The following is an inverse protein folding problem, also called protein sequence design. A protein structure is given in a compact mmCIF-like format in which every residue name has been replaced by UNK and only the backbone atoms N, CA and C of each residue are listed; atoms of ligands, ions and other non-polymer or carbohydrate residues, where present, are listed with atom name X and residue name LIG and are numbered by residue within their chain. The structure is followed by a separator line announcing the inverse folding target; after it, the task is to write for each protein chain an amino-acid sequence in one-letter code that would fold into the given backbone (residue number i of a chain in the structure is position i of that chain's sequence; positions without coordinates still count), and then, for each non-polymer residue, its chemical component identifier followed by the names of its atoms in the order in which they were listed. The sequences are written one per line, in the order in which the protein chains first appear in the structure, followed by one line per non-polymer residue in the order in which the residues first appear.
data_IF_362589580231
#
_entry.id   IF_362589580231
#
_cell.length_a   1.000
_cell.length_b   1.000
_cell.length_c   1.000
_cell.angle_alpha   90.00
_cell.angle_beta   90.00
_cell.angle_gamma   90.00
#
_symmetry.space_group_name_H-M   'P 1'
#
loop_
_entity.id
_entity.type
_entity.pdbx_description
1 polymer ?
#
# COMPACT_ATOMS: atom_id res chain seq x y z
N UNK A 1 -0.79 9.25 10.64
CA UNK A 1 0.39 9.14 11.09
C UNK A 1 1.30 10.44 11.08
N UNK A 2 1.53 11.17 10.35
CA UNK A 2 1.77 12.58 10.23
C UNK A 2 2.00 13.16 11.55
N UNK A 3 0.77 13.47 12.30
CA UNK A 3 0.63 14.13 13.53
C UNK A 3 1.19 13.38 14.67
N UNK A 4 1.50 12.38 14.32
CA UNK A 4 1.93 10.76 15.60
C UNK A 4 3.77 11.08 15.36
N UNK A 5 3.74 11.50 14.31
CA UNK A 5 5.65 11.20 14.44
C UNK A 5 6.21 12.84 14.54
N UNK A 6 5.49 14.37 14.12
CA UNK A 6 5.67 14.93 14.46
C UNK A 6 5.39 15.34 16.11
N UNK A 7 4.56 14.92 16.74
CA UNK A 7 4.60 15.07 18.15
C UNK A 7 5.74 14.28 18.95
N UNK A 8 6.14 13.35 18.65
CA UNK A 8 7.31 12.64 19.22
C UNK A 8 8.41 13.53 19.00
N UNK A 9 8.61 14.12 18.10
CA UNK A 9 10.16 15.48 17.79
C UNK A 9 10.23 16.81 18.95
N UNK A 10 8.51 16.77 19.14
CA UNK A 10 8.51 18.30 20.00
C UNK A 10 8.35 18.04 21.73
N UNK A 11 7.47 17.08 22.30
CA UNK A 11 7.38 16.62 23.03
C UNK A 11 8.47 15.75 24.05
N UNK A 12 8.73 15.57 24.71
CA UNK A 12 9.73 15.08 25.72
C UNK A 12 8.67 13.84 26.18
N UNK A 13 7.22 13.76 26.22
CA UNK A 13 7.03 12.28 26.23
C UNK A 13 7.19 11.11 25.77
N UNK A 14 7.84 9.91 26.79
CA UNK A 14 7.60 8.33 25.78
C UNK A 14 6.57 8.57 25.07
N UNK A 15 6.09 8.96 24.03
CA UNK A 15 5.26 8.54 23.06
C UNK A 15 5.30 7.18 22.20
N UNK A 16 5.23 5.99 22.18
CA UNK A 16 5.44 4.67 21.41
C UNK A 16 5.01 5.33 19.85
N UNK A 17 6.22 5.25 19.24
CA UNK A 17 6.01 5.65 17.49
C UNK A 17 4.95 4.31 16.89
N UNK A 18 3.85 4.18 16.67
CA UNK A 18 3.26 3.59 16.35
C UNK A 18 3.50 3.93 14.30
N UNK A 19 4.43 2.41 14.47
CA UNK A 19 5.00 2.42 12.58
C UNK A 19 4.43 1.34 11.83
N UNK A 20 3.31 1.07 10.82
CA UNK A 20 2.50 0.09 10.48
C UNK A 20 1.69 -0.65 11.61
N UNK A 21 1.24 -0.45 12.86
CA UNK A 21 0.72 -0.89 14.04
C UNK A 21 1.17 -1.54 14.91
N UNK A 22 2.71 -1.21 15.02
CA UNK A 22 3.59 -1.73 15.96
C UNK A 22 4.12 -0.42 16.59
N UNK A 23 4.09 -0.31 18.00
CA UNK A 23 4.65 -0.10 18.75
C UNK A 23 6.20 0.25 18.81
N UNK A 24 7.12 0.92 18.51
CA UNK A 24 8.53 0.94 18.41
C UNK A 24 9.07 1.82 19.14
N UNK A 25 9.50 0.87 19.96
CA UNK A 25 10.06 0.94 21.50
C UNK A 25 10.62 2.59 21.61
N UNK A 26 10.53 2.98 23.20
CA UNK A 26 11.39 4.36 23.60
C UNK A 26 12.70 4.52 22.94
N UNK A 27 13.27 3.56 22.20
CA UNK A 27 14.91 3.77 21.76
C UNK A 27 15.34 4.17 20.70
N UNK A 28 14.55 3.95 19.69
CA UNK A 28 14.55 4.43 18.86
C UNK A 28 14.64 6.22 18.20
N UNK A 29 15.99 6.82 17.92
CA UNK A 29 16.19 8.16 17.97
C UNK A 29 15.31 8.83 17.29
N UNK A 30 14.77 10.17 17.05
CA UNK A 30 13.65 10.77 16.69
C UNK A 30 13.93 11.10 15.51
N UNK A 31 14.92 11.88 15.22
CA UNK A 31 15.36 11.58 13.56
C UNK A 31 15.59 10.21 12.60
N UNK A 32 15.72 9.06 13.09
CA UNK A 32 15.51 7.81 12.46
C UNK A 32 14.12 7.77 12.08
N UNK A 33 12.81 8.16 12.98
CA UNK A 33 11.53 7.92 12.94
C UNK A 33 11.19 8.89 11.29
N UNK A 34 11.93 10.17 11.52
CA UNK A 34 11.78 11.17 10.61
C UNK A 34 12.35 10.62 9.29
N UNK A 35 13.18 10.26 8.97
CA UNK A 35 14.05 9.40 8.04
C UNK A 35 13.65 8.53 7.10
N UNK A 36 12.55 7.60 7.96
CA UNK A 36 12.19 6.33 7.59
C UNK A 36 10.56 7.12 6.89
N UNK A 37 9.54 8.14 7.83
CA UNK A 37 8.57 8.99 7.06
C UNK A 37 8.90 9.81 6.00
N UNK A 38 9.80 9.86 5.59
CA UNK A 38 10.24 10.57 4.42
C UNK A 38 10.52 9.81 3.30
N UNK A 39 11.30 8.57 3.86
CA UNK A 39 11.38 7.62 3.01
C UNK A 39 9.92 7.17 2.42
N UNK A 40 9.26 6.98 3.19
CA UNK A 40 7.52 5.97 3.03
C UNK A 40 7.25 7.35 2.01
N UNK A 41 6.86 8.50 2.50
CA UNK A 41 6.20 9.43 1.53
C UNK A 41 7.04 9.54 0.36
N UNK A 42 8.00 9.23 0.34
CA UNK A 42 8.65 9.25 -1.38
C UNK A 42 8.04 8.12 -2.32
N UNK A 43 8.07 6.99 -1.66
CA UNK A 43 7.41 5.87 -2.06
C UNK A 43 5.98 5.73 -2.33
N UNK A 44 5.35 6.44 -1.63
CA UNK A 44 3.83 6.94 -1.98
C UNK A 44 3.53 7.88 -3.05
N UNK A 45 4.31 8.98 -3.06
CA UNK A 45 4.21 9.58 -4.17
C UNK A 45 4.75 8.93 -5.54
N UNK A 46 5.58 7.91 -5.54
CA UNK A 46 5.88 7.18 -6.59
C UNK A 46 5.00 6.47 -7.29
N UNK A 47 4.11 5.63 -6.15
CA UNK A 47 2.97 4.62 -6.28
C UNK A 47 1.99 5.36 -6.92
N UNK A 48 1.84 6.84 -6.03
CA UNK A 48 1.15 7.20 -6.98
C UNK A 48 0.87 7.89 -7.97
N UNK A 49 1.77 8.65 -8.58
CA UNK A 49 2.34 8.72 -10.35
C UNK A 49 2.36 7.70 -10.90
N UNK A 50 2.93 6.38 -10.32
CA UNK A 50 2.94 4.89 -11.32
C UNK A 50 1.55 4.63 -11.61
N UNK A 51 0.80 4.60 -10.27
CA UNK A 51 -1.15 4.43 -10.89
C UNK A 51 -1.39 5.13 -12.06
N UNK A 52 -1.58 6.48 -11.74
CA UNK A 52 -2.15 7.42 -12.77
C UNK A 52 -1.84 7.54 -13.96
N UNK A 53 -0.18 7.32 -14.27
CA UNK A 53 1.08 6.71 -15.60
C UNK A 53 0.58 5.50 -16.01
N UNK A 54 0.23 4.74 -15.38
CA UNK A 54 0.47 3.01 -15.49
C UNK A 54 1.98 2.59 -15.91
N UNK A 55 2.35 3.26 -15.02
CA UNK A 55 4.00 2.41 -15.20
C UNK A 55 3.85 1.46 -14.60
N UNK A 56 4.22 0.38 -14.71
CA UNK A 56 4.40 -0.75 -13.97
C UNK A 56 5.67 -0.71 -12.90
N UNK A 57 6.89 -0.43 -13.69
CA UNK A 57 7.62 -0.18 -13.02
C UNK A 57 8.13 0.58 -11.84
N UNK A 58 6.89 1.54 -11.15
CA UNK A 58 6.84 2.19 -10.73
C UNK A 58 6.33 1.91 -9.37
N UNK A 59 4.99 0.97 -10.21
CA UNK A 59 4.17 0.18 -8.81
C UNK A 59 4.96 -1.17 -8.51
N UNK A 60 5.69 -1.44 -9.47
CA UNK A 60 6.49 -2.77 -8.95
C UNK A 60 7.32 -2.47 -7.82
N UNK A 61 7.93 -1.45 -7.59
CA UNK A 61 9.08 -1.11 -6.92
C UNK A 61 8.16 -0.97 -5.65
N UNK A 62 7.26 -0.17 -5.31
CA UNK A 62 6.34 0.21 -4.22
C UNK A 62 5.75 -1.04 -3.58
N UNK A 63 6.26 -2.30 -4.58
CA UNK A 63 5.24 -3.75 -3.83
C UNK A 63 6.36 -4.41 -3.41
N UNK A 64 7.37 -4.01 -4.01
CA UNK A 64 8.82 -4.85 -3.21
C UNK A 64 8.84 -4.19 -2.02
N UNK A 65 9.27 -2.54 -2.10
CA UNK A 65 9.19 -2.22 -0.84
C UNK A 65 8.34 -1.91 0.27
N UNK A 66 6.67 -2.36 -0.08
CA UNK A 66 5.93 -3.02 1.04
C UNK A 66 6.08 -4.18 1.52
N UNK A 67 6.32 -5.47 1.04
CA UNK A 67 7.08 -6.77 1.54
C UNK A 67 7.94 -6.47 2.30
N UNK A 68 8.92 -5.53 1.81
CA UNK A 68 10.64 -5.52 3.09
C UNK A 68 9.86 -4.91 4.08
N UNK A 69 8.82 -3.87 4.48
CA UNK A 69 8.77 -3.09 5.55
C UNK A 69 7.90 -3.43 6.05
N UNK A 70 7.13 -4.77 5.58
CA UNK A 70 6.12 -5.53 6.95
C UNK A 70 6.80 -6.49 7.21
N UNK A 71 7.64 -7.35 6.21
CA UNK A 71 8.29 -8.15 7.43
C UNK A 71 9.29 -7.75 8.12
N UNK A 72 10.01 -6.31 7.91
CA UNK A 72 11.09 -5.51 9.06
C UNK A 72 9.99 -5.30 10.23
N UNK A 73 8.55 -5.26 9.84
CA UNK A 73 7.69 -4.49 10.97
C UNK A 73 7.24 -5.90 11.79
N UNK A 74 6.86 -7.31 11.57
CA UNK A 74 6.82 -8.76 11.68
C UNK A 74 8.43 -8.69 12.37
N UNK A 75 9.33 -9.10 12.14
CA UNK A 75 10.67 -9.20 12.76
C UNK A 75 10.79 -8.20 14.43
N UNK A 76 10.53 -6.89 13.84
CA UNK A 76 10.35 -5.97 15.22
C UNK A 76 9.58 -6.66 16.34
N UNK A 77 8.15 -6.75 15.98
CA UNK A 77 7.29 -7.17 16.60
C UNK A 77 7.62 -8.41 17.40
N UNK A 78 8.44 -9.46 16.93
CA UNK A 78 9.16 -10.41 17.33
C UNK A 78 10.28 -10.56 18.22
N UNK A 79 10.37 -9.53 18.12
CA UNK A 79 11.58 -9.35 19.50
C UNK A 79 11.60 -7.96 20.09
N UNK A 80 10.38 -7.46 20.03
CA UNK A 80 9.62 -6.58 21.47
C UNK A 80 9.24 -7.82 21.96
N UNK A 81 8.16 -8.40 21.33
CA UNK A 81 7.27 -9.09 22.14
C UNK A 81 8.78 -10.63 23.33
N UNK A 82 9.32 -11.13 22.40
CA UNK A 82 10.78 -11.71 23.53
C UNK A 82 11.11 -10.97 24.20
N UNK A 83 11.60 -9.98 24.07
CA UNK A 83 12.15 -8.68 25.12
C UNK A 83 10.98 -8.71 26.04
N UNK A 84 9.76 -8.23 26.05
CA UNK A 84 8.76 -7.95 27.23
C UNK A 84 8.13 -8.93 28.02
N UNK A 85 8.68 -10.58 27.47
CA UNK A 85 8.33 -11.76 28.03
C UNK A 85 9.18 -11.77 29.15
N UNK A 86 10.42 -11.27 29.81
CA UNK A 86 11.17 -11.12 30.82
C UNK A 86 10.37 -10.47 32.03
N UNK A 87 9.72 -9.53 31.83
CA UNK A 87 9.18 -8.76 32.72
C UNK A 87 7.43 -8.96 32.48
N UNK A 88 6.88 -9.07 33.52
CA UNK A 88 5.01 -9.08 34.05
C UNK A 88 4.74 -8.20 33.89
N UNK A 89 5.22 -6.64 33.81
CA UNK A 89 4.94 -5.42 33.33
C UNK A 89 4.85 -4.89 31.79
N UNK A 90 5.93 -5.75 31.07
CA UNK A 90 6.35 -5.40 29.50
C UNK A 90 5.16 -6.34 28.85
N UNK A 91 4.76 -7.72 29.52
CA UNK A 91 3.58 -8.36 28.91
C UNK A 91 2.16 -7.66 29.15
N UNK A 92 1.54 -7.09 30.29
CA UNK A 92 0.34 -6.71 30.27
C UNK A 92 0.28 -5.73 28.97
N UNK A 93 1.45 -4.46 28.75
CA UNK A 93 1.49 -3.89 27.88
C UNK A 93 1.40 -4.45 26.72
N UNK A 94 1.95 -5.63 26.24
CA UNK A 94 1.74 -6.27 24.83
C UNK A 94 0.49 -6.48 24.89
N UNK A 95 -0.43 -7.24 25.84
CA UNK A 95 -1.77 -7.69 25.81
C UNK A 95 -2.33 -6.59 25.23
N UNK A 96 -2.19 -5.18 25.83
CA UNK A 96 -3.10 -3.72 25.32
C UNK A 96 -2.95 -3.71 24.35
N UNK A 97 -1.68 -3.68 23.77
CA UNK A 97 -1.86 -3.17 22.42
C UNK A 97 -1.75 -4.31 21.51
N UNK A 98 -1.93 -5.60 21.51
CA UNK A 98 -1.98 -6.86 20.56
C UNK A 98 -3.27 -6.31 19.73
N UNK A 99 -4.42 -5.69 20.00
CA UNK A 99 -5.38 -5.47 19.22
C UNK A 99 -5.16 -4.69 17.92
N UNK A 100 -4.12 -3.62 18.48
CA UNK A 100 -4.05 -2.33 17.69
C UNK A 100 -2.56 -3.31 16.24
N UNK A 101 -1.96 -3.98 16.95
CA UNK A 101 -0.89 -4.35 16.02
C UNK A 101 -1.49 -5.88 15.26
N UNK A 102 -2.64 -5.90 15.38
CA UNK A 102 -3.75 -7.02 15.27
C UNK A 102 -3.72 -6.24 13.60
N UNK A 103 -4.33 -5.61 14.17
CA UNK A 103 -5.55 -4.27 13.18
C UNK A 103 -4.33 -3.93 12.17
N UNK A 104 -3.03 -2.84 12.63
CA UNK A 104 -2.44 -2.73 11.71
C UNK A 104 -1.52 -3.83 10.75
N UNK A 105 -1.65 -4.79 10.96
CA UNK A 105 -1.02 -5.74 10.19
C UNK A 105 -2.32 -6.40 8.93
N UNK A 106 -3.67 -6.23 9.77
CA UNK A 106 -4.64 -7.00 8.58
C UNK A 106 -4.95 -5.76 7.73
N UNK A 107 -4.34 -4.12 7.78
CA UNK A 107 -4.69 -3.20 6.82
C UNK A 107 -3.29 -3.59 5.94
N UNK A 108 -2.11 -3.53 6.33
CA UNK A 108 -0.89 -3.76 5.69
C UNK A 108 -1.18 -4.81 4.51
N UNK A 109 -1.31 -6.12 5.17
CA UNK A 109 -1.58 -6.93 3.77
C UNK A 109 -2.51 -6.54 3.08
N UNK A 110 -3.78 -6.07 3.79
CA UNK A 110 -4.89 -5.95 2.52
C UNK A 110 -4.05 -4.92 1.63
N UNK A 111 -3.54 -3.84 1.92
CA UNK A 111 -2.64 -2.74 1.13
C UNK A 111 -1.69 -3.79 0.29
N UNK A 112 -1.13 -4.64 0.32
CA UNK A 112 0.00 -5.46 -0.16
C UNK A 112 -0.94 -6.06 -1.68
N UNK A 113 -1.76 -6.24 -0.99
CA UNK A 113 -2.77 -7.60 -2.05
C UNK A 113 -3.62 -6.46 -2.93
N UNK A 114 -3.74 -5.21 -2.24
CA UNK A 114 -4.68 -4.60 -3.27
C UNK A 114 -3.74 -4.16 -4.51
N UNK A 115 -2.43 -3.65 -4.12
CA UNK A 115 -1.57 -3.60 -5.05
C UNK A 115 -0.98 -4.46 -5.60
N UNK A 116 -0.96 -5.95 -5.09
CA UNK A 116 -0.67 -7.08 -6.57
C UNK A 116 -1.93 -7.04 -7.13
N UNK A 117 -3.17 -6.83 -7.29
CA UNK A 117 -4.59 -6.72 -7.94
C UNK A 117 -4.04 -5.31 -8.81
N UNK A 118 -3.68 -4.58 -8.40
CA UNK A 118 -3.56 -3.34 -9.55
C UNK A 118 -2.16 -3.93 -10.78
N UNK A 119 -1.20 -4.37 -9.63
CA UNK A 119 -0.09 -4.85 -10.94
C UNK A 119 -0.76 -6.04 -11.94
N UNK A 120 -1.48 -6.85 -11.42
CA UNK A 120 -2.04 -7.80 -12.24
C UNK A 120 -3.09 -7.49 -13.20
N UNK A 121 -3.45 -6.35 -12.68
CA UNK A 121 -4.74 -5.37 -13.83
C UNK A 121 -4.06 -4.90 -14.36
N UNK A 122 -2.91 -4.19 -14.57
CA UNK A 122 -2.19 -3.40 -15.62
C UNK A 122 -1.45 -4.82 -16.52
N UNK A 123 -0.52 -6.05 -16.03
CA UNK A 123 -0.34 -7.10 -16.63
C UNK A 123 -1.32 -7.31 -17.44
N UNK A 124 -2.63 -7.91 -17.30
CA UNK A 124 -3.76 -7.81 -18.14
C UNK A 124 -4.18 -7.22 -19.11
N UNK A 125 -4.59 -5.57 -18.67
CA UNK A 125 -4.48 -4.71 -19.53
C UNK A 125 -3.04 -4.13 -20.36
N UNK A 126 -2.85 -4.82 -21.71
CA UNK A 126 -1.75 -4.86 -22.20
C UNK A 126 -2.04 -3.95 -23.24
N UNK A 127 -1.50 -3.69 -24.58
CA UNK A 127 -1.31 -2.41 -25.74
C UNK A 127 -3.23 -2.99 -26.20
N UNK A 128 -3.80 -3.44 -25.69
CA UNK A 128 -5.34 -3.54 -26.24
C UNK A 128 -6.37 -3.15 -25.60
N UNK A 129 -7.07 -1.92 -25.98
CA UNK A 129 -8.43 -1.54 -24.81
C UNK A 129 -9.32 -2.37 -24.46
N UNK A 130 -9.64 -1.42 -23.42
CA UNK A 130 -10.97 -2.12 -22.82
C UNK A 130 -11.62 -2.18 -23.74
N UNK A 131 -11.95 -3.75 -24.03
CA UNK A 131 -13.32 -4.62 -24.42
C UNK A 131 -14.48 -4.25 -23.61
N UNK A 132 -14.79 -3.09 -24.03
CA UNK A 132 -16.00 -2.42 -23.01
C UNK A 132 -17.29 -4.17 -23.26
N UNK A 133 -17.43 -4.84 -22.23
CA UNK A 133 -18.64 -6.04 -22.75
C UNK A 133 -19.57 -5.52 -23.13
N UNK A 134 -20.15 -4.17 -22.54
CA UNK A 134 -21.36 -3.54 -23.73
C UNK A 134 -21.48 -3.61 -25.31
N UNK A 135 -20.15 -3.32 -25.29
CA UNK A 135 -20.02 -3.22 -27.17
C UNK A 135 -19.90 -4.61 -27.66
N UNK A 136 -19.52 -5.35 -27.11
CA UNK A 136 -19.53 -6.61 -27.40
C UNK A 136 -20.77 -7.40 -27.68
N UNK A 137 -21.71 -7.01 -26.67
CA UNK A 137 -22.99 -7.70 -26.59
C UNK A 137 -23.91 -7.02 -27.56
N UNK A 138 -23.52 -5.95 -27.88
CA UNK A 138 -24.47 -4.58 -28.76
C UNK A 138 -23.91 -5.16 -30.22
N UNK A 139 -23.13 -5.76 -30.58
CA UNK A 139 -21.99 -5.95 -32.13
C UNK A 139 -22.06 -7.38 -32.13
N UNK A 140 -22.95 -8.41 -31.31
CA UNK A 140 -22.71 -10.21 -31.68
C UNK A 140 -22.96 -10.20 -33.16
N UNK A 141 -23.34 -9.45 -33.89
CA UNK A 141 -23.55 -9.67 -35.49
C UNK A 141 -22.37 -9.76 -36.25
N UNK A 142 -21.56 -8.63 -36.31
CA UNK A 142 -20.27 -8.58 -37.38
C UNK A 142 -19.18 -8.24 -37.17
N UNK A 143 -17.82 -8.75 -36.36
CA UNK A 143 -16.64 -8.35 -36.62
C UNK A 143 -16.31 -8.89 -37.77
N UNK A 144 -16.22 -8.07 -38.65
CA UNK A 144 -15.37 -8.43 -39.74
C UNK A 144 -13.94 -8.06 -39.56
N UNK A 145 -13.16 -9.08 -40.52
CA UNK A 145 -11.93 -9.52 -40.07
C UNK A 145 -10.55 -8.72 -39.87
N UNK A 146 -10.78 -7.71 -40.00
CA UNK A 146 -9.83 -6.32 -39.71
C UNK A 146 -10.12 -5.27 -38.55
N UNK A 147 -10.93 -5.87 -37.83
CA UNK A 147 -10.80 -5.08 -36.10
C UNK A 147 -10.79 -3.66 -36.06
N UNK A 148 -11.27 -2.95 -37.59
CA UNK A 148 -11.87 -1.25 -37.22
C UNK A 148 -13.16 -1.73 -36.81
N UNK A 149 -13.99 -0.88 -36.01
CA UNK A 149 -14.80 -0.87 -35.60
C UNK A 149 -15.86 0.44 -36.93
N UNK A 150 -17.11 0.16 -36.92
CA UNK A 150 -17.71 1.01 -37.84
C UNK A 150 -18.04 2.01 -36.80
N UNK A 151 -18.00 3.81 -36.85
CA UNK A 151 -18.17 4.21 -36.18
C UNK A 151 -19.55 4.43 -35.70
N UNK A 152 -20.20 4.55 -34.72
CA UNK A 152 -21.52 5.09 -33.77
C UNK A 152 -21.81 6.53 -34.38
N UNK A 153 -21.01 7.51 -35.09
CA UNK A 153 -21.65 8.69 -35.68
C UNK A 153 -22.84 8.67 -36.55
N UNK A 154 -23.79 8.91 -36.42
CA UNK A 154 -24.97 8.82 -37.55
C UNK A 154 -24.30 10.06 -38.21
N UNK A 155 -24.28 10.02 -39.46
CA UNK A 155 -23.87 11.41 -40.34
C UNK A 155 -25.32 12.10 -40.10
N UNK A 156 -25.18 13.63 -39.53
CA UNK A 156 -26.49 14.08 -39.73
C UNK A 156 -26.19 14.79 -41.16
N UNK A 157 -27.27 14.77 -41.65
CA UNK A 157 -27.44 15.20 -43.49
C UNK A 157 -27.59 17.10 -42.98
N UNK A 158 -27.21 17.64 -43.71
CA UNK A 158 -27.18 19.02 -43.75
C UNK A 158 -27.70 19.24 -44.90
#
# INVERSE_FOLDING_TARGET
MIGVYSYAVHSSFEMFALYHGTSVGITIPEGVCVAIYCIEFVFTVALLYGAHMKLMEYVKAYYYFAITTTVAAILIQLIDFAAASTSHLGLYMVFETMPLMLAGACIQLYLIILIRSLLKKMEVSGPQGYENQLQQIVYDGKVETNGVYDSTVVPVEL
#
